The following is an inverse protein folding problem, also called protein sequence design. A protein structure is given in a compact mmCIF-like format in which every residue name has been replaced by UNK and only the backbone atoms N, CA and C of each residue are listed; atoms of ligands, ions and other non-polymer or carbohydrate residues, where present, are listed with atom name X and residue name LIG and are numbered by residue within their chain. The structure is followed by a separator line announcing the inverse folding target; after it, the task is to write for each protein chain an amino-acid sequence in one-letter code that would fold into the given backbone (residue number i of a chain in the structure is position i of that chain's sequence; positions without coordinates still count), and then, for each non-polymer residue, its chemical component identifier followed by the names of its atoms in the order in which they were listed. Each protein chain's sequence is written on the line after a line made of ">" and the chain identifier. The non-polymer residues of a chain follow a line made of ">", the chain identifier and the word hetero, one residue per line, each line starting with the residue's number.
data_IF_146445229533
#
_entry.id   IF_146445229533
#
_cell.length_a   1.000
_cell.length_b   1.000
_cell.length_c   1.000
_cell.angle_alpha   90.00
_cell.angle_beta   90.00
_cell.angle_gamma   90.00
#
_symmetry.space_group_name_H-M   'P 1'
#
loop_
_entity.id
_entity.type
_entity.pdbx_description
1 polymer ?
#
# COMPACT_ATOMS: atom_id res chain seq x y z
N UNK A 1 -33.98 2.51 -72.37
CA UNK A 1 -34.74 3.44 -71.79
C UNK A 1 -35.39 3.03 -70.67
N UNK A 2 -34.93 3.76 -68.57
CA UNK A 2 -35.64 4.50 -68.42
C UNK A 2 -37.01 4.75 -68.63
N UNK A 3 -38.19 4.66 -67.73
CA UNK A 3 -37.59 4.82 -66.08
C UNK A 3 -39.06 3.98 -65.58
N UNK A 4 -39.27 3.50 -64.42
CA UNK A 4 -40.13 3.11 -63.09
C UNK A 4 -40.23 4.02 -62.08
N UNK A 5 -41.15 5.31 -61.89
CA UNK A 5 -40.92 6.09 -60.82
C UNK A 5 -41.27 6.11 -59.85
N UNK A 6 -40.65 6.79 -58.37
CA UNK A 6 -40.91 6.28 -57.17
C UNK A 6 -41.29 6.46 -56.92
N UNK A 7 -42.60 5.79 -55.66
CA UNK A 7 -42.76 6.48 -54.49
C UNK A 7 -42.70 5.16 -53.50
N UNK A 8 -42.29 5.50 -52.09
CA UNK A 8 -42.09 4.82 -51.08
C UNK A 8 -42.80 6.09 -50.35
N UNK A 9 -43.60 5.63 -48.92
CA UNK A 9 -43.93 6.65 -48.32
C UNK A 9 -42.91 6.23 -46.87
N UNK A 10 -42.91 7.38 -46.45
CA UNK A 10 -42.00 8.37 -45.43
C UNK A 10 -41.92 7.32 -44.06
N UNK A 11 -41.61 6.28 -43.75
CA UNK A 11 -41.38 5.60 -42.17
C UNK A 11 -40.01 5.03 -41.70
N UNK A 12 -39.25 6.31 -40.99
CA UNK A 12 -37.59 5.99 -40.47
C UNK A 12 -37.05 5.10 -40.80
N UNK A 13 -35.95 5.79 -41.33
CA UNK A 13 -35.18 5.31 -41.54
C UNK A 13 -34.35 5.36 -40.20
N UNK A 14 -34.23 4.53 -39.59
CA UNK A 14 -33.32 4.54 -38.07
C UNK A 14 -32.11 3.94 -38.83
N UNK A 15 -31.49 5.00 -38.93
CA UNK A 15 -29.89 4.79 -39.75
C UNK A 15 -28.78 3.59 -38.80
N UNK A 16 -29.22 2.37 -38.81
CA UNK A 16 -28.50 1.43 -38.18
C UNK A 16 -26.96 1.90 -38.19
N UNK A 17 -26.31 2.58 -37.59
CA UNK A 17 -24.91 2.81 -37.58
C UNK A 17 -24.11 1.72 -37.42
N UNK A 18 -23.88 1.08 -38.63
CA UNK A 18 -22.99 0.02 -38.16
C UNK A 18 -21.15 -0.08 -38.26
N UNK A 19 -21.41 0.76 -36.91
CA UNK A 19 -20.43 0.63 -36.21
C UNK A 19 -20.68 1.13 -34.55
N UNK A 20 -21.15 -0.04 -34.37
CA UNK A 20 -21.15 -0.62 -32.96
C UNK A 20 -19.60 -1.70 -32.96
N UNK A 21 -18.77 -0.65 -33.15
CA UNK A 21 -17.28 -1.76 -32.46
C UNK A 21 -17.82 -2.22 -31.53
N UNK A 22 -18.40 -3.27 -31.35
CA UNK A 22 -18.47 -4.29 -30.41
C UNK A 22 -17.12 -3.82 -29.49
N UNK A 23 -16.88 -3.31 -28.39
CA UNK A 23 -16.31 -3.15 -26.92
C UNK A 23 -16.58 -4.62 -26.45
N UNK A 24 -15.74 -5.68 -27.21
CA UNK A 24 -15.42 -6.68 -26.32
C UNK A 24 -14.96 -6.06 -25.01
N UNK A 25 -15.70 -6.16 -24.14
CA UNK A 25 -15.25 -5.74 -22.53
C UNK A 25 -14.75 -7.12 -22.34
N UNK A 26 -12.93 -6.76 -22.63
CA UNK A 26 -11.89 -7.64 -22.19
C UNK A 26 -12.21 -8.31 -20.89
N UNK A 27 -12.88 -9.63 -20.89
CA UNK A 27 -13.18 -9.94 -19.77
C UNK A 27 -11.78 -10.74 -18.98
N UNK A 28 -11.33 -10.25 -17.31
CA UNK A 28 -10.41 -10.01 -17.17
C UNK A 28 -10.44 -11.48 -17.16
N UNK A 29 -9.07 -12.14 -17.18
CA UNK A 29 -8.63 -13.38 -17.21
C UNK A 29 -8.60 -14.17 -15.98
N UNK A 30 -8.95 -15.21 -14.96
CA UNK A 30 -9.27 -15.90 -13.80
C UNK A 30 -8.14 -15.33 -13.06
N UNK A 31 -6.90 -15.64 -14.03
CA UNK A 31 -5.38 -15.58 -13.67
C UNK A 31 -5.33 -13.94 -12.93
N UNK A 32 -5.55 -12.91 -13.92
CA UNK A 32 -5.82 -11.35 -13.28
C UNK A 32 -6.76 -11.20 -12.02
N UNK A 33 -7.49 -11.60 -12.20
CA UNK A 33 -8.66 -11.88 -10.88
C UNK A 33 -8.25 -12.46 -9.83
N UNK A 34 -7.43 -13.61 -9.87
CA UNK A 34 -6.90 -14.15 -8.66
C UNK A 34 -5.42 -13.46 -7.96
N UNK A 35 -4.66 -12.56 -8.92
CA UNK A 35 -3.41 -11.89 -8.73
C UNK A 35 -4.41 -10.41 -7.94
N UNK A 36 -5.22 -10.10 -8.98
CA UNK A 36 -5.95 -8.61 -8.00
C UNK A 36 -6.18 -9.22 -6.63
N UNK A 37 -6.98 -10.28 -6.48
CA UNK A 37 -7.26 -10.28 -4.42
C UNK A 37 -6.11 -11.00 -4.17
N UNK A 38 -4.93 -11.46 -4.18
CA UNK A 38 -4.13 -11.73 -3.66
C UNK A 38 -3.51 -10.48 -3.35
N UNK A 39 -2.97 -9.27 -4.47
CA UNK A 39 -2.96 -7.99 -3.86
C UNK A 39 -3.38 -7.36 -2.85
N UNK A 40 -4.95 -7.61 -2.85
CA UNK A 40 -5.73 -7.21 -1.73
C UNK A 40 -5.69 -7.49 -0.69
N UNK A 41 -5.80 -8.68 -0.31
CA UNK A 41 -5.52 -9.76 1.02
C UNK A 41 -4.17 -9.36 1.44
N UNK A 42 -3.21 -9.33 0.44
CA UNK A 42 -2.20 -8.59 1.17
C UNK A 42 -1.94 -7.48 1.86
N UNK A 43 -2.63 -5.96 1.16
CA UNK A 43 -2.49 -4.80 1.34
C UNK A 43 -3.36 -4.89 2.53
N UNK A 44 -4.58 -5.60 3.44
CA UNK A 44 -5.31 -5.65 4.39
C UNK A 44 -4.45 -6.53 5.30
N UNK A 45 -3.64 -7.41 4.99
CA UNK A 45 -2.68 -7.68 6.44
C UNK A 45 -1.82 -7.07 6.85
N UNK A 46 -1.37 -6.27 5.93
CA UNK A 46 -0.28 -5.37 6.13
C UNK A 46 -0.74 -3.76 7.04
N UNK A 47 -2.27 -3.88 6.65
CA UNK A 47 -2.74 -2.83 7.57
C UNK A 47 -3.04 -3.25 8.77
N UNK A 48 -3.65 -4.50 8.99
CA UNK A 48 -3.80 -4.90 10.42
C UNK A 48 -2.74 -5.22 10.79
N UNK A 49 -1.32 -5.46 10.46
CA UNK A 49 0.24 -5.34 10.91
C UNK A 49 0.54 -3.84 11.53
N UNK A 50 0.08 -3.04 10.82
CA UNK A 50 0.29 -1.28 11.12
C UNK A 50 -0.51 -0.85 12.10
N UNK A 51 -1.58 -1.29 12.17
CA UNK A 51 -2.69 -1.11 13.31
C UNK A 51 -2.39 -1.44 14.92
N UNK A 52 -1.95 -2.83 15.01
CA UNK A 52 -1.20 -3.51 15.66
C UNK A 52 0.07 -2.87 16.35
N UNK A 53 0.77 -2.33 15.70
CA UNK A 53 1.93 -1.45 15.45
C UNK A 53 1.39 -0.30 16.44
N UNK A 54 0.63 0.42 15.77
CA UNK A 54 -0.04 1.83 15.89
C UNK A 54 -0.63 1.75 18.24
N UNK A 55 -1.48 0.73 18.26
CA UNK A 55 -2.00 0.14 19.77
C UNK A 55 -0.73 0.01 20.33
N UNK A 56 0.01 -1.06 19.92
CA UNK A 56 1.84 -1.24 20.85
C UNK A 56 2.54 0.04 20.78
N UNK A 57 2.72 0.94 20.19
CA UNK A 57 3.12 2.45 20.67
C UNK A 57 2.52 3.00 21.49
N UNK A 58 1.06 2.68 20.76
CA UNK A 58 0.54 3.76 22.38
C UNK A 58 0.56 3.40 23.67
N UNK A 59 0.63 1.90 23.83
CA UNK A 59 1.38 0.76 25.24
C UNK A 59 2.66 1.41 25.48
N UNK A 60 3.44 1.86 24.85
CA UNK A 60 4.61 2.19 24.87
C UNK A 60 4.69 3.56 25.34
N UNK A 61 3.77 4.69 24.60
CA UNK A 61 4.02 6.31 24.86
C UNK A 61 3.12 6.21 26.44
N UNK A 62 2.15 5.33 27.09
CA UNK A 62 1.63 5.58 28.14
C UNK A 62 2.26 4.49 29.07
N UNK A 63 3.31 3.41 29.22
CA UNK A 63 3.80 3.18 30.09
C UNK A 63 5.39 2.81 30.74
N UNK A 64 5.62 2.97 29.08
CA UNK A 64 7.23 3.60 29.24
C UNK A 64 7.93 2.36 30.06
N UNK A 65 7.65 0.92 29.47
CA UNK A 65 8.87 0.00 30.02
C UNK A 65 9.48 -0.64 28.79
N UNK A 66 10.76 -1.40 29.54
CA UNK A 66 11.31 -1.69 27.99
C UNK A 66 10.45 -3.34 27.77
N UNK A 67 10.11 -3.58 28.57
CA UNK A 67 8.97 -5.05 28.02
C UNK A 67 8.22 -4.27 26.78
N UNK A 68 7.22 -3.21 26.94
CA UNK A 68 6.58 -2.75 25.82
C UNK A 68 7.70 -1.76 24.43
N UNK A 69 8.73 -1.74 24.61
CA UNK A 69 9.58 -0.92 23.90
C UNK A 69 10.45 -2.07 23.10
N UNK A 70 10.43 -3.74 23.57
CA UNK A 70 11.00 -4.65 23.09
C UNK A 70 9.94 -4.81 22.36
N UNK A 71 8.68 -5.65 22.68
CA UNK A 71 7.19 -5.46 21.52
C UNK A 71 7.69 -4.86 20.55
N UNK A 72 7.23 -3.55 20.53
CA UNK A 72 7.17 -2.57 19.39
C UNK A 72 8.17 -3.08 18.37
N UNK A 73 9.30 -3.05 18.86
CA UNK A 73 10.88 -2.70 17.83
C UNK A 73 10.42 -4.71 17.41
N UNK A 74 9.76 -5.27 17.76
CA UNK A 74 9.69 -6.69 17.20
C UNK A 74 8.62 -6.67 15.88
N UNK A 75 7.55 -6.18 16.43
CA UNK A 75 6.36 -5.92 15.76
C UNK A 75 6.95 -5.53 14.00
N UNK A 76 7.53 -4.09 14.35
CA UNK A 76 7.98 -3.62 13.46
C UNK A 76 8.63 -4.23 12.53
N UNK A 77 10.07 -4.96 12.94
CA UNK A 77 10.90 -5.92 12.73
C UNK A 77 9.87 -6.78 11.68
N UNK A 78 8.86 -7.41 12.03
CA UNK A 78 8.62 -8.32 11.55
C UNK A 78 7.33 -7.49 10.46
N UNK A 79 7.10 -6.71 10.17
CA UNK A 79 6.27 -5.64 9.38
C UNK A 79 7.18 -5.56 8.46
N UNK A 80 8.57 -4.77 8.50
CA UNK A 80 9.48 -4.83 7.18
C UNK A 80 10.48 -5.90 6.77
N UNK A 81 10.39 -7.17 7.77
CA UNK A 81 10.37 -8.07 6.94
C UNK A 81 9.35 -8.75 5.82
N UNK A 82 8.22 -8.92 6.44
CA UNK A 82 6.93 -8.75 5.60
C UNK A 82 6.64 -7.98 4.23
N UNK A 83 6.77 -6.62 4.31
CA UNK A 83 7.21 -5.21 3.41
C UNK A 83 7.79 -5.95 2.19
N UNK A 84 9.41 -6.45 3.10
CA UNK A 84 10.78 -6.87 1.76
C UNK A 84 10.01 -7.83 0.84
N UNK A 85 9.85 -9.15 1.65
CA UNK A 85 9.31 -10.21 0.75
C UNK A 85 8.42 -10.09 -0.14
N UNK A 86 7.41 -9.23 0.04
CA UNK A 86 6.51 -8.84 -0.84
C UNK A 86 6.61 -7.64 -1.61
N UNK A 87 7.59 -7.18 -1.23
CA UNK A 87 8.34 -5.94 -2.25
C UNK A 87 8.80 -6.70 -3.53
N UNK A 88 9.51 -7.57 -3.14
CA UNK A 88 10.39 -8.77 -3.95
C UNK A 88 9.39 -9.22 -5.39
N UNK A 89 8.76 -9.74 -4.41
CA UNK A 89 7.48 -10.79 -5.44
C UNK A 89 6.55 -9.50 -6.56
N UNK A 90 6.45 -8.23 -5.82
CA UNK A 90 5.58 -7.32 -6.56
C UNK A 90 6.67 -6.92 -7.54
N UNK A 91 8.09 -6.94 -7.35
CA UNK A 91 9.25 -6.28 -8.47
C UNK A 91 9.30 -7.39 -9.50
N UNK A 92 8.97 -8.87 -9.60
CA UNK A 92 9.11 -9.72 -10.50
C UNK A 92 7.78 -9.46 -11.68
N UNK A 93 6.64 -9.11 -11.34
CA UNK A 93 5.61 -8.93 -11.94
C UNK A 93 4.97 -7.45 -12.44
N UNK A 94 5.96 -6.22 -12.34
CA UNK A 94 5.85 -4.99 -12.56
C UNK A 94 7.43 -4.46 -12.37
N UNK A 95 8.07 -4.19 -13.57
CA UNK A 95 9.89 -4.28 -13.31
C UNK A 95 9.84 -2.78 -12.52
N UNK A 96 10.29 -2.77 -11.47
CA UNK A 96 9.99 -1.34 -10.42
C UNK A 96 11.67 -0.50 -11.14
N UNK A 97 11.32 1.08 -11.02
CA UNK A 97 12.43 1.76 -11.07
C UNK A 97 13.98 1.83 -10.44
N UNK A 98 15.22 1.82 -10.54
CA UNK A 98 16.56 2.04 -9.66
C UNK A 98 16.02 3.18 -8.43
N UNK A 99 15.53 4.19 -8.84
CA UNK A 99 15.14 5.65 -8.23
C UNK A 99 14.35 5.26 -6.73
N UNK A 100 13.52 4.50 -7.03
CA UNK A 100 12.19 3.49 -6.11
C UNK A 100 13.34 2.84 -4.96
N UNK A 101 13.94 2.24 -5.52
CA UNK A 101 15.28 1.34 -4.53
C UNK A 101 16.27 2.05 -3.80
N UNK A 102 16.50 3.43 -4.34
CA UNK A 102 17.20 3.92 -3.34
C UNK A 102 16.28 4.84 -2.02
N UNK A 103 15.43 4.93 -2.58
CA UNK A 103 14.54 6.02 -1.51
C UNK A 103 14.26 5.14 -0.24
N UNK A 104 13.72 3.76 -0.44
CA UNK A 104 13.18 3.13 0.30
C UNK A 104 14.15 2.03 1.10
N UNK A 105 15.57 1.91 0.48
CA UNK A 105 16.84 1.43 1.40
C UNK A 105 17.19 2.73 1.94
N UNK A 106 17.15 4.02 1.96
CA UNK A 106 17.44 5.13 2.54
C UNK A 106 16.38 5.01 4.06
N UNK A 107 15.09 4.83 3.57
CA UNK A 107 13.56 5.06 4.82
C UNK A 107 13.80 3.67 5.86
N UNK A 108 14.45 2.83 5.32
CA UNK A 108 14.71 1.72 6.25
C UNK A 108 16.08 1.99 7.18
N UNK A 109 17.11 2.33 6.65
CA UNK A 109 18.06 3.14 7.00
C UNK A 109 17.95 4.03 8.33
N UNK A 110 17.03 4.96 7.74
CA UNK A 110 16.78 6.04 9.05
C UNK A 110 15.68 5.51 10.15
N UNK A 111 14.89 4.49 9.43
CA UNK A 111 14.10 3.54 10.64
C UNK A 111 14.64 2.79 11.68
N UNK A 112 16.01 2.00 11.09
CA UNK A 112 16.91 1.64 11.99
C UNK A 112 17.66 2.38 13.03
N UNK A 113 17.70 3.67 12.68
CA UNK A 113 18.37 4.79 13.44
C UNK A 113 17.76 4.80 14.62
N UNK A 114 16.24 4.92 14.21
CA UNK A 114 14.93 5.62 15.41
C UNK A 114 14.94 4.84 15.85
N UNK A 115 14.64 3.11 15.76
CA UNK A 115 14.71 2.13 16.36
C UNK A 115 15.69 1.93 17.72
N UNK A 116 17.35 2.52 16.95
CA UNK A 116 18.09 2.37 18.00
C UNK A 116 18.15 3.68 19.36
N UNK A 117 17.64 4.50 18.90
CA UNK A 117 17.31 6.09 19.67
C UNK A 117 15.70 5.56 21.17
N UNK A 118 15.22 4.78 20.37
CA UNK A 118 14.23 4.54 21.44
C UNK A 118 14.05 4.30 22.53
N UNK A 119 15.86 3.72 22.74
CA UNK A 119 15.94 3.21 24.52
C UNK A 119 16.07 4.25 25.20
N UNK A 120 17.05 5.21 24.97
CA UNK A 120 17.56 6.34 25.78
C UNK A 120 16.20 7.47 25.85
N UNK A 121 15.01 7.27 25.33
CA UNK A 121 13.87 7.88 25.24
C UNK A 121 13.13 7.15 26.48
N UNK A 122 13.44 6.07 27.09
CA UNK A 122 12.96 5.50 28.57
C UNK A 122 13.78 5.90 30.26
N UNK A 123 14.33 7.24 29.77
CA UNK A 123 14.91 7.84 31.01
C UNK A 123 13.65 8.60 31.95
N UNK A 124 13.83 8.15 32.89
CA UNK A 124 12.54 8.73 33.74
C UNK A 124 12.59 10.80 33.89
N UNK A 125 13.12 11.12 32.63
CA UNK A 125 13.01 13.05 32.83
C UNK A 125 11.75 13.08 31.79
N UNK A 126 11.57 13.95 32.23
CA UNK A 126 10.16 14.77 31.62
C UNK A 126 10.95 14.81 29.48
N UNK A 127 12.52 15.41 29.77
CA UNK A 127 12.83 15.69 28.27
C UNK A 127 12.65 14.33 27.55
N UNK A 128 12.95 13.06 27.97
CA UNK A 128 12.76 11.58 27.53
C UNK A 128 11.74 11.54 27.12
N UNK A 129 11.25 11.73 27.63
CA UNK A 129 9.55 10.92 27.68
C UNK A 129 8.69 11.47 26.49
N UNK A 130 9.07 13.32 26.09
CA UNK A 130 8.80 14.05 25.13
C UNK A 130 9.59 13.04 23.70
N UNK A 131 10.71 13.03 23.48
CA UNK A 131 11.58 12.64 23.08
C UNK A 131 10.95 11.20 22.47
N UNK A 132 10.33 10.22 23.20
CA UNK A 132 10.26 9.18 23.01
C UNK A 132 9.06 9.15 22.52
N UNK A 133 7.59 10.22 22.61
CA UNK A 133 6.86 10.17 21.80
C UNK A 133 7.05 10.60 20.61
N UNK A 134 8.08 11.50 20.39
CA UNK A 134 7.90 11.92 18.82
C UNK A 134 9.06 11.09 18.47
N UNK A 135 9.43 10.07 18.24
CA UNK A 135 10.21 8.83 17.64
C UNK A 135 9.35 7.86 17.66
N UNK A 136 8.42 7.58 18.51
CA UNK A 136 6.66 6.76 18.07
C UNK A 136 6.01 7.47 16.53
N UNK A 137 5.86 8.91 17.10
CA UNK A 137 5.58 9.16 15.71
C UNK A 137 5.99 9.57 14.74
N UNK A 138 7.48 9.80 14.57
CA UNK A 138 8.45 9.62 13.66
C UNK A 138 7.74 8.25 12.40
N UNK A 139 8.47 7.08 13.54
CA UNK A 139 8.33 5.76 13.33
C UNK A 139 6.88 5.08 12.42
N UNK A 140 5.91 5.91 13.26
CA UNK A 140 4.91 5.71 12.41
C UNK A 140 4.64 6.19 11.45
N UNK A 141 4.98 7.38 11.11
CA UNK A 141 5.03 7.92 9.76
C UNK A 141 6.02 7.87 8.53
N UNK A 142 7.01 7.30 8.97
CA UNK A 142 8.14 6.18 8.22
C UNK A 142 7.54 5.00 7.53
N UNK A 143 6.46 4.07 8.67
CA UNK A 143 5.83 3.22 8.72
C UNK A 143 4.62 3.36 7.52
N UNK A 144 3.92 4.33 7.14
CA UNK A 144 3.17 4.91 6.27
C UNK A 144 3.85 4.95 5.25
N UNK A 145 4.68 5.83 4.88
CA UNK A 145 5.05 6.12 4.03
C UNK A 145 6.16 4.72 2.88
N UNK A 146 6.40 3.84 3.80
CA UNK A 146 6.54 2.59 3.77
C UNK A 146 5.86 1.59 2.78
N UNK A 147 4.35 1.80 3.62
CA UNK A 147 3.11 1.03 2.33
C UNK A 147 2.72 1.90 1.67
N UNK A 148 2.20 3.17 1.39
CA UNK A 148 1.83 3.87 0.48
C UNK A 148 2.54 4.67 -0.80
#
# INVERSE_FOLDING_TARGET
>A
MKINPGWRPIGNELIRSENSSSQQLQQKSFHDMMQHQDQRATREQLQRMLDQIDQQGQRLAKSMTVRELRQYKLMIKSFLEETARRGVQLRETRGWDRRGRSKRYKLLEELDAELLGLADGLLESEQGRIDLLQKIGEIRGMLINLFF
#
